data_IF_466765881876
#
_entry.id   IF_466765881876
#
_cell.length_a   1.000
_cell.length_b   1.000
_cell.length_c   1.000
_cell.angle_alpha   90.00
_cell.angle_beta   90.00
_cell.angle_gamma   90.00
#
_symmetry.space_group_name_H-M   'P 1'
#
loop_
_entity.id
_entity.type
_entity.pdbx_description
1 polymer ?
#
# COMPACT_ATOMS: atom_id res chain seq x y z
N UNK A 1 -2.14 -11.43 -3.62
CA UNK A 1 -2.08 -10.62 -3.82
C UNK A 1 -1.50 -10.10 -5.35
N UNK A 2 -1.83 -9.52 -6.69
CA UNK A 2 -1.37 -10.04 -7.76
C UNK A 2 -0.07 -8.91 -7.97
N UNK A 3 0.59 -9.26 -9.26
CA UNK A 3 1.75 -8.32 -9.81
C UNK A 3 1.08 -7.21 -9.81
N UNK A 4 -0.17 -7.20 -10.32
CA UNK A 4 -0.89 -5.42 -10.78
C UNK A 4 -1.00 -4.82 -9.70
N UNK A 5 -1.35 -5.43 -8.14
CA UNK A 5 -1.44 -4.56 -7.42
C UNK A 5 -0.40 -4.07 -6.65
N UNK A 6 0.88 -4.77 -6.66
CA UNK A 6 2.35 -4.37 -6.53
C UNK A 6 2.67 -2.71 -7.27
N UNK A 7 2.40 -3.49 -9.00
CA UNK A 7 2.73 -2.11 -9.42
C UNK A 7 1.63 -1.20 -9.57
N UNK A 8 0.34 -1.19 -9.01
CA UNK A 8 -0.55 -0.18 -8.54
C UNK A 8 0.67 0.69 -7.41
N UNK A 9 0.65 -0.12 -6.03
CA UNK A 9 1.20 0.80 -5.28
C UNK A 9 2.35 1.16 -4.88
N UNK A 10 3.34 0.70 -6.16
CA UNK A 10 4.32 1.28 -6.86
C UNK A 10 4.48 2.64 -7.66
N UNK A 11 3.81 2.14 -8.65
CA UNK A 11 3.18 3.74 -9.23
C UNK A 11 2.47 4.91 -8.12
N UNK A 12 1.48 4.48 -7.77
CA UNK A 12 1.07 5.62 -6.84
C UNK A 12 1.96 5.88 -5.63
N UNK A 13 3.04 5.06 -4.95
CA UNK A 13 4.38 5.57 -4.51
C UNK A 13 5.03 7.13 -5.75
N UNK A 14 5.08 6.36 -6.38
CA UNK A 14 5.99 7.43 -7.72
C UNK A 14 5.77 8.70 -7.77
N UNK A 15 3.74 8.62 -8.48
CA UNK A 15 3.04 9.68 -8.41
C UNK A 15 3.45 11.04 -7.10
N UNK A 16 3.01 9.93 -5.74
CA UNK A 16 3.40 11.20 -4.68
C UNK A 16 4.38 11.28 -4.77
N UNK A 17 5.79 10.73 -5.04
CA UNK A 17 7.11 11.16 -4.47
C UNK A 17 7.54 12.81 -5.61
N UNK A 18 6.88 12.39 -6.72
CA UNK A 18 7.01 13.65 -7.82
C UNK A 18 6.01 14.64 -7.57
N UNK A 19 4.89 14.53 -6.91
CA UNK A 19 3.76 15.74 -6.54
C UNK A 19 4.99 16.55 -5.09
N UNK A 20 5.19 15.52 -3.91
CA UNK A 20 5.61 16.20 -2.79
C UNK A 20 7.58 17.33 -3.69
N UNK A 21 8.33 16.34 -4.56
CA UNK A 21 9.13 17.72 -4.86
C UNK A 21 8.74 18.78 -5.57
N UNK A 22 7.41 18.85 -6.68
CA UNK A 22 6.96 19.60 -7.04
C UNK A 22 6.64 20.55 -6.21
N UNK A 23 5.39 20.34 -4.93
CA UNK A 23 5.02 21.32 -4.32
C UNK A 23 6.15 21.72 -2.88
N UNK A 24 7.27 21.24 -3.08
CA UNK A 24 8.48 21.79 -2.15
C UNK A 24 9.10 22.56 -3.14
N UNK A 25 9.38 22.55 -4.45
CA UNK A 25 10.09 23.67 -5.42
C UNK A 25 8.93 24.69 -5.39
N UNK A 26 8.09 24.35 -5.51
CA UNK A 26 6.85 25.69 -5.26
C UNK A 26 6.44 26.78 -4.52
N UNK A 27 7.38 26.28 -3.50
CA UNK A 27 7.19 27.04 -1.70
C UNK A 27 6.00 26.20 -1.08
N UNK A 28 4.89 25.70 -2.04
CA UNK A 28 3.63 25.35 -1.08
C UNK A 28 3.60 24.01 -0.48
N UNK A 29 4.66 24.30 0.96
CA UNK A 29 4.81 23.74 2.17
C UNK A 29 3.41 22.99 2.44
N UNK A 30 2.50 23.60 2.38
CA UNK A 30 1.25 22.93 3.48
C UNK A 30 0.88 21.64 2.53
N UNK A 31 0.77 21.64 1.40
CA UNK A 31 0.15 21.30 0.50
C UNK A 31 0.78 19.86 0.61
N UNK A 32 2.24 19.61 0.54
CA UNK A 32 3.15 18.87 0.46
C UNK A 32 2.92 17.79 2.20
N UNK A 33 2.62 18.66 3.16
CA UNK A 33 2.01 17.77 4.38
C UNK A 33 1.06 17.02 3.86
N UNK A 34 -0.41 17.67 3.32
CA UNK A 34 -1.43 16.84 3.09
C UNK A 34 -1.29 15.74 2.15
N UNK A 35 -0.33 16.12 1.66
CA UNK A 35 0.03 14.90 0.27
C UNK A 35 0.07 13.69 0.78
N UNK A 36 1.71 14.23 2.51
CA UNK A 36 2.13 12.84 2.80
C UNK A 36 0.82 12.44 3.41
N UNK A 37 -0.05 13.22 4.16
CA UNK A 37 -0.96 12.12 4.88
C UNK A 37 -2.01 11.50 4.54
N UNK A 38 -2.47 12.01 3.16
CA UNK A 38 -3.25 10.96 2.78
C UNK A 38 -2.55 9.81 1.68
N UNK A 39 -1.21 10.37 1.32
CA UNK A 39 -0.30 9.08 1.01
C UNK A 39 -0.03 7.50 2.24
N UNK A 40 -0.34 8.09 3.57
CA UNK A 40 0.45 7.54 4.50
C UNK A 40 -1.20 6.78 4.95
N UNK A 41 -2.36 7.52 5.00
CA UNK A 41 -3.97 6.62 4.88
C UNK A 41 -3.61 5.41 3.89
N UNK A 42 -3.61 5.81 2.47
CA UNK A 42 -3.43 5.08 1.02
C UNK A 42 -2.41 3.48 1.57
N UNK A 43 -1.40 4.13 2.33
CA UNK A 43 -0.69 2.30 2.37
C UNK A 43 -1.04 2.17 3.53
N UNK A 44 -1.50 2.77 4.83
CA UNK A 44 -2.12 2.15 5.83
C UNK A 44 -3.00 0.95 5.37
N UNK A 45 -4.34 1.34 4.58
CA UNK A 45 -4.97 0.98 4.06
C UNK A 45 -5.05 -0.54 3.27
N UNK A 46 -3.77 -0.48 1.92
CA UNK A 46 -2.91 -1.48 1.53
C UNK A 46 -2.67 -2.51 2.40
N UNK A 47 -1.84 -1.79 3.59
CA UNK A 47 -1.18 -3.01 4.89
C UNK A 47 -2.05 -4.00 5.37
N UNK A 48 -3.56 -2.90 5.43
CA UNK A 48 -4.41 -3.94 5.96
C UNK A 48 -5.14 -4.91 4.99
N UNK A 49 -5.14 -4.98 3.99
CA UNK A 49 -5.59 -5.45 2.78
C UNK A 49 -4.78 -6.49 2.65
N UNK A 50 -3.07 -6.47 2.62
CA UNK A 50 -1.94 -7.41 2.94
C UNK A 50 -2.55 -8.43 4.47
N UNK A 51 -2.47 -8.05 5.00
CA UNK A 51 -2.54 -8.62 6.14
C UNK A 51 -3.35 -9.42 5.88
N UNK A 52 -5.03 -8.89 5.30
CA UNK A 52 -6.23 -9.84 5.39
C UNK A 52 -5.69 -10.95 4.54
N UNK A 53 -5.13 -11.00 3.33
CA UNK A 53 -4.60 -11.92 2.45
C UNK A 53 -3.94 -13.02 3.26
N UNK A 54 -2.71 -12.33 3.66
CA UNK A 54 -1.50 -13.15 4.26
C UNK A 54 -2.06 -14.24 5.50
N UNK A 55 -2.98 -13.72 6.43
CA UNK A 55 -4.20 -14.28 7.28
C UNK A 55 -4.74 -15.50 6.21
N UNK A 56 -5.76 -15.06 5.40
CA UNK A 56 -6.38 -16.16 4.60
C UNK A 56 -5.35 -17.12 3.94
N UNK A 57 -4.34 -16.90 3.55
CA UNK A 57 -3.60 -17.67 2.50
C UNK A 57 -2.75 -19.12 3.68
N UNK A 58 -2.49 -18.26 5.21
CA UNK A 58 -2.14 -19.29 6.04
C UNK A 58 -3.14 -20.02 6.71
N UNK A 59 -4.61 -19.44 7.07
CA UNK A 59 -5.91 -20.53 6.88
C UNK A 59 -6.22 -21.29 6.04
N UNK A 60 -5.76 -21.28 4.63
CA UNK A 60 -6.03 -22.18 3.93
C UNK A 60 -4.75 -23.24 4.19
N UNK A 61 -3.93 -22.98 4.22
CA UNK A 61 -2.56 -23.84 4.24
C UNK A 61 -3.05 -24.94 5.64
N UNK A 62 -3.23 -24.60 6.65
CA UNK A 62 -3.47 -25.13 7.61
C UNK A 62 -4.91 -26.39 7.80
N UNK A 63 -5.86 -25.50 6.99
CA UNK A 63 -7.05 -26.38 6.70
C UNK A 63 -6.74 -27.71 5.19
N UNK A 64 -5.97 -27.10 4.89
CA UNK A 64 -5.17 -28.62 3.66
C UNK A 64 -4.55 -29.08 4.79
N UNK A 65 -3.52 -28.54 5.13
CA UNK A 65 -3.00 -29.75 6.67
C UNK A 65 -3.86 -30.44 7.38
N UNK A 66 -4.55 -29.93 7.69
CA UNK A 66 -5.68 -30.67 8.74
C UNK A 66 -6.38 -31.71 7.93
N UNK A 67 -6.62 -31.85 6.75
CA UNK A 67 -7.40 -32.61 5.63
C UNK A 67 -6.37 -33.83 5.10
N UNK A 68 -5.43 -33.47 4.68
CA UNK A 68 -4.49 -34.42 4.86
C UNK A 68 -4.09 -35.36 5.39
N UNK A 69 -4.36 -35.19 6.82
CA UNK A 69 -3.79 -36.27 8.04
C UNK A 69 -5.11 -37.03 8.49
#
# INVERSE_FOLDING_TARGET
MELNDLLRIAGIGLVIGCLHIFFEQTGKKEFSFFLFFIAYLYISVEMIRFLKIFFTEISEFFQWLSLAM
#
